data_IF_194100237443
#
_entry.id   IF_194100237443
#
_cell.length_a   1.000
_cell.length_b   1.000
_cell.length_c   1.000
_cell.angle_alpha   90.00
_cell.angle_beta   90.00
_cell.angle_gamma   90.00
#
_symmetry.space_group_name_H-M   'P 1'
#
loop_
_entity.id
_entity.type
_entity.pdbx_description
1 polymer ?
#
# COMPACT_ATOMS: atom_id res chain seq x y z
N UNK A 1 -24.25 -4.80 24.09
CA UNK A 1 -22.93 -5.46 23.25
C UNK A 1 -22.55 -4.99 22.78
N UNK A 2 -21.12 -4.53 23.28
CA UNK A 2 -19.57 -4.09 22.76
C UNK A 2 -18.96 -5.34 21.83
N UNK A 3 -19.64 -5.29 20.45
CA UNK A 3 -18.76 -6.13 18.99
C UNK A 3 -17.66 -6.45 19.30
N UNK A 4 -16.88 -7.43 19.17
CA UNK A 4 -15.61 -7.47 19.33
C UNK A 4 -15.04 -7.36 17.64
N UNK A 5 -13.69 -7.03 17.37
CA UNK A 5 -13.50 -6.81 16.14
C UNK A 5 -12.72 -8.41 16.01
N UNK A 6 -13.10 -8.89 14.74
CA UNK A 6 -12.26 -10.58 14.65
C UNK A 6 -11.04 -10.50 14.82
N UNK A 7 -10.02 -10.02 14.49
CA UNK A 7 -8.50 -9.71 14.53
C UNK A 7 -8.33 -9.82 16.19
N UNK A 8 -9.25 -9.29 16.79
CA UNK A 8 -8.53 -9.64 18.24
C UNK A 8 -8.94 -10.67 19.16
N UNK A 9 -9.13 -12.17 18.12
CA UNK A 9 -9.34 -13.21 18.59
C UNK A 9 -7.58 -14.06 17.83
N UNK A 10 -7.51 -13.27 17.27
CA UNK A 10 -5.86 -13.91 16.79
C UNK A 10 -4.49 -13.79 17.92
N UNK A 11 -3.64 -14.40 18.21
CA UNK A 11 -2.22 -14.08 18.72
C UNK A 11 -1.93 -13.38 18.72
N UNK A 12 -1.22 -12.03 19.05
CA UNK A 12 -0.67 -11.15 19.14
C UNK A 12 0.98 -11.39 17.82
N UNK A 13 1.46 -12.62 17.76
CA UNK A 13 2.50 -12.98 16.77
C UNK A 13 1.74 -12.56 15.39
N UNK A 14 0.80 -13.59 15.07
CA UNK A 14 -0.43 -13.11 13.82
C UNK A 14 -0.67 -11.95 13.31
N UNK A 15 -1.34 -11.21 14.61
CA UNK A 15 -2.09 -10.24 14.74
C UNK A 15 -0.93 -8.86 14.19
N UNK A 16 0.06 -8.97 14.40
CA UNK A 16 1.28 -7.56 14.32
C UNK A 16 1.76 -7.96 12.56
N UNK A 17 1.68 -8.80 12.45
CA UNK A 17 2.28 -9.43 10.73
C UNK A 17 1.07 -9.30 9.52
N UNK A 18 -0.22 -9.61 10.08
CA UNK A 18 -1.36 -9.95 9.47
C UNK A 18 -1.87 -7.73 9.50
N UNK A 19 -1.86 -7.35 10.34
CA UNK A 19 -2.21 -5.34 10.64
C UNK A 19 -1.20 -4.74 11.33
N UNK A 20 -0.03 -4.95 11.87
CA UNK A 20 0.88 -3.91 12.14
C UNK A 20 1.84 -3.33 11.09
N UNK A 21 3.19 -3.31 11.38
CA UNK A 21 3.42 -2.22 10.47
C UNK A 21 4.42 -3.30 9.25
N UNK A 22 4.92 -2.23 8.04
CA UNK A 22 5.22 -3.38 6.74
C UNK A 22 6.58 -4.04 6.77
N UNK A 23 7.42 -4.54 8.04
CA UNK A 23 8.26 -4.76 8.09
C UNK A 23 9.23 -6.46 7.67
N UNK A 24 8.17 -7.00 6.85
CA UNK A 24 8.61 -8.20 7.14
C UNK A 24 9.60 -8.61 5.73
N UNK A 25 10.62 -9.29 6.10
CA UNK A 25 11.59 -9.59 5.08
C UNK A 25 11.32 -9.96 3.50
N UNK A 26 10.66 -10.45 3.51
CA UNK A 26 9.67 -11.31 1.88
C UNK A 26 8.58 -10.72 1.78
N UNK A 27 8.36 -9.64 1.09
CA UNK A 27 7.34 -8.73 0.11
C UNK A 27 6.21 -9.69 -0.26
N UNK A 28 6.52 -10.80 -0.48
CA UNK A 28 5.26 -11.71 -1.03
C UNK A 28 4.77 -11.85 -0.10
N UNK A 29 5.48 -12.58 0.88
CA UNK A 29 4.83 -12.91 2.05
C UNK A 29 3.58 -12.22 2.57
N UNK A 30 4.72 -11.00 3.08
CA UNK A 30 3.88 -9.58 3.49
C UNK A 30 2.52 -9.50 2.74
N UNK A 31 2.33 -9.22 1.39
CA UNK A 31 1.54 -9.37 0.66
C UNK A 31 0.48 -10.54 0.91
N UNK A 32 0.50 -11.06 0.78
CA UNK A 32 -0.50 -12.36 1.14
C UNK A 32 -0.74 -11.85 2.29
N UNK A 33 -0.41 -12.08 3.55
CA UNK A 33 -0.69 -11.65 4.63
C UNK A 33 -1.90 -10.36 5.24
N UNK A 34 -1.30 -9.53 4.66
CA UNK A 34 -2.41 -7.97 4.27
C UNK A 34 -3.28 -8.37 3.53
N UNK A 35 -3.59 -9.41 2.12
CA UNK A 35 -4.69 -9.72 1.72
C UNK A 35 -5.43 -10.65 2.70
N UNK A 36 -4.98 -11.38 3.33
CA UNK A 36 -5.48 -12.16 4.31
C UNK A 36 -6.07 -11.21 5.50
N UNK A 37 -5.80 -10.47 6.44
CA UNK A 37 -5.94 -9.34 6.72
C UNK A 37 -7.22 -8.60 6.31
N UNK A 38 -7.21 -8.24 5.55
CA UNK A 38 -7.97 -7.53 4.69
C UNK A 38 -9.52 -8.47 4.29
N UNK A 39 -9.36 -9.42 4.24
CA UNK A 39 -10.67 -10.09 3.81
C UNK A 39 -11.29 -10.63 5.44
N UNK A 40 -10.59 -10.93 6.19
CA UNK A 40 -10.94 -10.59 7.64
C UNK A 40 -12.08 -9.37 8.44
N UNK A 41 -11.13 -8.56 8.23
CA UNK A 41 -11.81 -7.05 7.71
C UNK A 41 -13.06 -6.84 7.37
N UNK A 42 -12.94 -7.24 5.56
CA UNK A 42 -14.67 -7.08 5.30
C UNK A 42 -15.63 -7.98 5.72
N UNK A 43 -15.30 -9.37 6.71
CA UNK A 43 -16.65 -9.81 7.14
C UNK A 43 -16.64 -9.77 8.77
N UNK A 44 -16.02 -8.46 9.46
CA UNK A 44 -15.92 -8.01 10.43
C UNK A 44 -17.03 -7.01 10.79
N UNK A 45 -17.51 -7.08 11.85
CA UNK A 45 -19.13 -6.86 12.12
C UNK A 45 -18.81 -5.28 12.57
N UNK A 46 -17.73 -5.15 13.33
CA UNK A 46 -17.04 -3.77 13.80
C UNK A 46 -16.40 -2.73 12.63
N UNK A 47 -16.50 -3.28 11.31
CA UNK A 47 -15.49 -2.52 10.24
C UNK A 47 -15.63 -1.30 10.02
N UNK A 48 -16.66 -0.50 10.61
CA UNK A 48 -16.91 0.80 10.00
C UNK A 48 -16.40 1.27 11.37
N UNK A 49 -16.88 0.85 12.65
CA UNK A 49 -16.17 1.43 13.62
C UNK A 49 -14.74 1.58 13.77
N UNK A 50 -14.10 0.50 13.62
CA UNK A 50 -12.68 0.26 12.80
C UNK A 50 -12.01 1.31 12.04
N UNK A 51 -12.74 1.40 11.20
CA UNK A 51 -12.26 1.92 10.30
C UNK A 51 -12.43 3.51 10.84
N UNK A 52 -13.55 3.89 11.02
CA UNK A 52 -13.61 5.66 11.94
C UNK A 52 -12.25 5.48 12.80
N UNK A 53 -12.63 4.75 14.03
CA UNK A 53 -11.47 5.37 14.85
C UNK A 53 -9.84 4.87 14.03
N UNK A 54 -9.65 4.31 13.45
CA UNK A 54 -8.38 4.55 12.64
C UNK A 54 -8.46 5.71 11.65
N UNK A 55 -9.19 6.38 11.62
CA UNK A 55 -9.26 7.93 10.86
C UNK A 55 -9.02 8.97 12.08
N UNK A 56 -10.02 8.82 13.02
CA UNK A 56 -9.79 9.80 14.17
C UNK A 56 -8.55 9.55 14.80
N UNK A 57 -7.79 8.67 15.03
CA UNK A 57 -6.48 8.31 15.92
C UNK A 57 -5.54 8.80 14.46
N UNK A 58 -5.87 9.09 13.81
CA UNK A 58 -4.51 8.99 12.73
C UNK A 58 -3.68 8.43 12.67
N UNK A 59 -3.63 7.30 13.27
CA UNK A 59 -2.43 6.08 13.82
C UNK A 59 -2.09 6.04 12.03
N UNK A 60 -0.75 6.02 11.93
CA UNK A 60 0.54 6.29 10.88
C UNK A 60 0.26 4.49 10.39
N UNK A 61 0.02 3.42 11.31
CA UNK A 61 0.91 2.35 10.63
C UNK A 61 -0.32 1.69 10.79
N UNK A 62 -0.34 0.52 10.17
CA UNK A 62 -1.78 -0.83 10.39
C UNK A 62 -2.92 -0.59 9.06
N UNK A 63 -3.88 -1.62 9.48
CA UNK A 63 -4.70 -1.81 8.82
C UNK A 63 -5.94 -1.71 9.77
N UNK A 64 -7.45 -0.40 9.27
CA UNK A 64 -8.16 -0.34 10.05
C UNK A 64 -9.39 -0.66 9.20
N UNK A 65 -10.21 -1.11 9.60
CA UNK A 65 -11.54 -1.74 8.73
C UNK A 65 -10.89 -1.91 7.32
N UNK A 66 -9.67 -2.52 7.68
CA UNK A 66 -9.37 -3.38 5.99
C UNK A 66 -8.32 -2.09 4.89
N UNK A 67 -8.22 -1.21 5.78
CA UNK A 67 -7.65 -0.02 4.81
C UNK A 67 -6.41 0.16 5.35
N UNK A 68 -5.35 0.62 4.74
CA UNK A 68 -4.32 0.81 5.35
C UNK A 68 -4.22 2.62 5.16
N UNK A 69 -3.38 3.58 5.50
CA UNK A 69 -3.45 4.74 6.05
C UNK A 69 -3.33 5.69 4.56
N UNK A 70 -3.26 5.47 3.40
CA UNK A 70 -3.15 6.17 2.50
C UNK A 70 -4.73 5.64 1.84
N UNK A 71 -5.57 4.94 2.31
CA UNK A 71 -7.14 4.66 1.49
C UNK A 71 -7.83 5.48 2.64
N UNK A 72 -7.50 5.21 3.54
CA UNK A 72 -7.77 5.93 5.00
C UNK A 72 -8.37 7.45 4.66
N UNK A 73 -6.92 7.74 4.46
CA UNK A 73 -6.90 9.27 4.14
C UNK A 73 -8.04 10.04 2.83
N UNK A 74 -7.86 8.84 2.08
CA UNK A 74 -9.07 9.35 0.99
C UNK A 74 -10.50 8.55 0.79
N UNK A 75 -10.78 7.80 2.40
CA UNK A 75 -11.84 8.08 2.65
C UNK A 75 -12.59 9.33 3.73
N UNK A 76 -11.31 9.42 4.46
CA UNK A 76 -11.52 11.04 5.60
C UNK A 76 -11.87 12.48 4.22
N UNK A 77 -10.93 12.32 3.50
CA UNK A 77 -11.10 13.03 1.86
C UNK A 77 -12.70 13.38 1.70
N UNK A 78 -13.10 11.77 1.10
CA UNK A 78 -14.51 11.87 0.88
C UNK A 78 -15.29 12.52 1.51
N UNK A 79 -15.10 11.67 2.59
CA UNK A 79 -16.25 12.51 3.88
C UNK A 79 -15.98 14.08 4.06
N UNK A 80 -15.35 14.91 4.11
CA UNK A 80 -15.35 16.11 4.47
C UNK A 80 -15.31 17.03 3.18
N UNK A 81 -15.62 16.26 1.66
CA UNK A 81 -15.94 16.37 0.58
C UNK A 81 -17.89 16.86 0.76
N UNK A 82 -18.02 15.41 1.78
CA UNK A 82 -19.66 15.45 1.64
C UNK A 82 -20.11 16.30 2.89
N UNK A 83 -19.28 16.92 3.38
CA UNK A 83 -19.60 17.86 4.37
C UNK A 83 -19.22 17.59 5.86
N UNK A 84 -18.60 16.17 5.98
CA UNK A 84 -18.36 15.72 7.29
C UNK A 84 -17.27 16.71 8.22
N UNK A 85 -17.90 17.26 9.38
CA UNK A 85 -16.99 17.84 10.38
C UNK A 85 -16.79 17.31 11.15
N UNK A 86 -15.26 17.74 11.11
CA UNK A 86 -13.92 16.89 12.34
C UNK A 86 -13.60 17.66 13.52
N UNK A 87 -14.42 17.94 14.66
CA UNK A 87 -14.67 18.54 15.78
C UNK A 87 -13.73 17.30 16.85
N UNK A 88 -12.26 18.07 17.43
CA UNK A 88 -11.25 16.55 17.97
C UNK A 88 -12.57 16.95 19.52
N UNK A 89 -13.02 18.12 19.85
CA UNK A 89 -13.61 17.54 21.29
C UNK A 89 -14.58 17.00 20.98
N UNK A 90 -15.54 17.03 19.81
CA UNK A 90 -16.52 15.80 20.13
C UNK A 90 -16.64 14.09 19.92
N UNK A 91 -17.61 14.08 20.94
CA UNK A 91 -17.18 12.26 21.45
C UNK A 91 -18.18 11.80 20.97
N UNK A 92 -18.91 11.74 19.82
CA UNK A 92 -19.38 11.15 18.86
C UNK A 92 -18.97 11.31 17.34
N UNK A 93 -17.80 12.25 16.71
CA UNK A 93 -17.31 12.25 16.09
C UNK A 93 -17.23 10.85 14.92
N UNK A 94 -16.62 10.22 15.81
CA UNK A 94 -16.28 8.58 15.50
C UNK A 94 -17.34 7.76 15.36
N UNK A 95 -18.36 7.87 16.45
CA UNK A 95 -19.84 7.37 15.89
C UNK A 95 -20.77 7.68 14.25
N UNK A 96 -20.55 9.10 14.58
CA UNK A 96 -21.31 9.46 12.91
C UNK A 96 -19.99 9.36 11.60
N UNK A 97 -19.08 9.24 12.06
CA UNK A 97 -17.79 8.96 11.06
C UNK A 97 -18.62 7.20 10.61
N UNK A 98 -18.48 6.56 11.50
CA UNK A 98 -18.86 5.07 11.57
C UNK A 98 -20.06 4.92 11.00
N UNK A 99 -20.77 5.10 11.33
CA UNK A 99 -22.79 5.24 10.54
C UNK A 99 -22.34 6.02 9.04
N UNK A 100 -21.82 6.84 9.13
CA UNK A 100 -21.51 7.86 7.58
C UNK A 100 -21.23 6.62 6.38
N UNK A 101 -19.94 5.59 6.79
CA UNK A 101 -19.26 5.08 6.35
C UNK A 101 -20.18 3.48 5.97
N UNK A 102 -20.69 3.44 7.17
CA UNK A 102 -21.89 2.16 6.98
C UNK A 102 -23.06 2.51 5.75
N UNK A 103 -23.83 3.79 6.20
CA UNK A 103 -24.17 4.12 4.80
C UNK A 103 -24.30 4.50 3.43
N UNK A 104 -22.66 4.58 3.50
CA UNK A 104 -21.99 5.10 2.11
C UNK A 104 -20.48 3.59 1.99
N UNK A 105 -21.18 2.40 1.58
CA UNK A 105 -19.76 1.47 1.38
C UNK A 105 -18.87 1.86 0.10
N UNK A 106 -19.34 2.45 -0.79
CA UNK A 106 -18.95 2.50 -2.27
C UNK A 106 -17.69 3.86 -2.00
N UNK A 107 -17.41 4.61 -0.70
CA UNK A 107 -16.05 5.26 -0.24
C UNK A 107 -15.11 4.60 -0.29
N UNK A 108 -15.41 3.50 0.84
CA UNK A 108 -14.43 2.37 1.22
C UNK A 108 -13.96 1.53 0.34
N UNK A 109 -14.81 1.20 -0.82
CA UNK A 109 -14.59 -0.05 -2.09
C UNK A 109 -13.75 1.35 -2.99
N UNK A 110 -14.26 2.44 -3.35
CA UNK A 110 -13.20 3.69 -4.42
C UNK A 110 -11.80 4.00 -3.58
N UNK A 111 -11.91 4.17 -2.09
CA UNK A 111 -10.60 4.37 -1.83
C UNK A 111 -9.80 2.89 -1.64
N UNK A 112 -10.44 1.84 -1.80
CA UNK A 112 -9.33 0.44 -1.83
C UNK A 112 -8.84 0.64 -3.36
N UNK A 113 -9.96 0.95 -4.41
CA UNK A 113 -9.59 0.86 -5.86
C UNK A 113 -8.36 1.25 -6.10
N UNK A 114 -8.41 2.89 -5.57
CA UNK A 114 -7.38 3.79 -6.03
C UNK A 114 -6.15 3.27 -5.15
N UNK A 115 -5.82 3.06 -4.12
CA UNK A 115 -4.94 2.31 -3.61
C UNK A 115 -4.35 0.97 -4.24
N UNK A 116 -5.32 0.07 -4.86
CA UNK A 116 -5.11 -1.17 -5.50
C UNK A 116 -4.11 -0.90 -6.80
N UNK A 117 -4.90 0.24 -7.37
CA UNK A 117 -4.42 0.80 -8.90
C UNK A 117 -2.75 1.64 -8.86
N UNK A 118 -2.79 2.44 -6.99
CA UNK A 118 -1.74 3.31 -7.10
C UNK A 118 -0.30 2.00 -7.00
N UNK A 119 -0.60 0.97 -6.47
CA UNK A 119 0.30 -0.54 -5.97
C UNK A 119 0.68 -1.14 -7.32
N UNK A 120 -0.27 -1.42 -7.98
CA UNK A 120 0.32 -1.96 -9.50
C UNK A 120 0.65 -1.04 -10.23
N UNK A 121 0.75 0.59 -10.19
CA UNK A 121 1.41 1.79 -11.15
C UNK A 121 2.58 1.46 -10.60
N UNK A 122 2.53 1.71 -9.01
CA UNK A 122 4.09 1.33 -7.99
C UNK A 122 5.03 0.27 -8.45
N UNK A 123 4.54 -0.45 -8.72
CA UNK A 123 4.92 -2.08 -9.19
C UNK A 123 5.65 -2.13 -10.64
N UNK A 124 5.27 -1.23 -11.72
CA UNK A 124 5.37 -1.35 -12.77
C UNK A 124 6.18 -0.52 -13.28
N UNK A 125 6.33 0.53 -12.42
CA UNK A 125 7.16 1.97 -12.41
C UNK A 125 8.84 1.04 -12.06
N UNK A 126 8.56 0.24 -10.71
CA UNK A 126 9.80 -0.01 -10.13
C UNK A 126 10.23 -1.28 -10.98
N UNK A 127 9.24 -2.12 -11.57
CA UNK A 127 10.19 -2.99 -12.72
C UNK A 127 10.66 -2.24 -13.84
N UNK A 128 9.96 -1.36 -14.56
CA UNK A 128 10.54 -0.31 -15.34
C UNK A 128 12.20 0.23 -15.01
N UNK A 129 12.32 0.73 -13.70
CA UNK A 129 13.08 1.25 -13.35
C UNK A 129 14.04 0.01 -13.44
N UNK A 130 13.84 -0.94 -12.67
CA UNK A 130 15.07 -2.35 -12.82
C UNK A 130 15.61 -2.83 -14.10
N UNK A 131 14.58 -2.38 -14.96
CA UNK A 131 15.05 -2.99 -16.82
C UNK A 131 16.10 -1.86 -16.76
N UNK A 132 15.60 -0.45 -17.05
CA UNK A 132 16.52 0.72 -16.90
C UNK A 132 17.52 0.62 -16.54
N UNK A 133 17.68 0.54 -15.48
CA UNK A 133 19.28 0.31 -14.66
C UNK A 133 20.11 -0.89 -15.30
N UNK A 134 19.57 -2.14 -15.75
CA UNK A 134 20.03 -3.67 -16.32
C UNK A 134 20.69 -3.06 -17.83
N UNK A 135 19.73 -2.27 -18.50
CA UNK A 135 20.08 -1.91 -19.74
C UNK A 135 21.01 -0.69 -20.03
N UNK A 136 21.00 0.45 -18.95
CA UNK A 136 21.96 1.21 -19.21
C UNK A 136 23.34 0.62 -18.49
N UNK A 137 23.20 -0.37 -17.40
CA UNK A 137 24.93 -0.91 -17.19
C UNK A 137 25.66 -1.96 -18.63
N UNK A 138 24.37 -2.62 -19.23
CA UNK A 138 24.63 -3.29 -20.35
C UNK A 138 25.28 -2.38 -21.86
N UNK A 139 24.50 -1.83 -21.75
CA UNK A 139 24.92 -0.72 -23.05
C UNK A 139 25.75 0.07 -22.77
N UNK A 140 27.15 0.36 -21.83
CA UNK A 140 28.40 1.20 -21.38
C UNK A 140 29.76 0.13 -21.93
N UNK A 141 29.30 -0.84 -22.27
CA UNK A 141 30.54 -1.67 -22.96
C UNK A 141 30.89 -1.22 -24.26
N UNK A 142 31.35 -0.35 -24.33
CA UNK A 142 32.03 -0.13 -25.75
C UNK A 142 32.95 -1.19 -26.24
N UNK A 143 32.86 -1.70 -27.13
CA UNK A 143 33.71 -2.46 -27.68
C UNK A 143 35.06 -1.76 -27.90
N UNK A 144 36.42 -2.52 -27.53
CA UNK A 144 37.17 -2.05 -28.31
C UNK A 144 38.15 -1.72 -30.06
N UNK A 145 38.49 -0.40 -29.95
CA UNK A 145 37.85 -0.15 -31.09
C UNK A 145 39.16 -0.75 -31.67
N UNK A 146 38.77 -1.78 -33.05
CA UNK A 146 40.03 -2.75 -33.86
C UNK A 146 41.21 -1.62 -34.48
N UNK A 147 41.90 -1.96 -33.46
CA UNK A 147 43.10 -1.41 -33.98
C UNK A 147 43.89 -1.94 -35.20
N UNK A 148 43.71 -1.30 -35.91
CA UNK A 148 44.09 -1.27 -37.84
C UNK A 148 45.97 -1.28 -37.63
N UNK A 149 46.31 -2.61 -37.76
CA UNK A 149 47.65 -3.05 -37.95
C UNK A 149 48.07 -2.84 -39.40
N UNK A 150 48.64 -1.88 -39.52
CA UNK A 150 48.96 -1.35 -40.90
C UNK A 150 49.95 -2.53 -41.86
N UNK A 151 49.98 -3.34 -42.82
CA UNK A 151 51.09 -3.98 -43.58
C UNK A 151 52.37 -3.62 -43.66
N UNK A 152 53.52 -4.67 -42.44
CA UNK A 152 54.71 -4.23 -43.02
C UNK A 152 54.99 -4.50 -44.21
N UNK A 153 55.46 -3.76 -45.35
CA UNK A 153 56.14 -3.89 -46.37
C UNK A 153 57.46 -4.01 -46.27
N UNK A 154 57.42 -5.71 -47.28
CA UNK A 154 58.61 -6.17 -47.70
C UNK A 154 59.84 -5.80 -48.45
N UNK A 155 61.14 -4.83 -47.84
CA UNK A 155 61.91 -3.61 -48.44
C UNK A 155 62.72 -5.38 -49.08
N UNK A 156 62.53 -6.17 -50.28
CA UNK A 156 63.38 -6.51 -51.36
C UNK A 156 64.58 -5.72 -51.96
N UNK A 157 65.73 -6.12 -51.16
CA UNK A 157 67.10 -5.35 -52.11
C UNK A 157 66.75 -6.03 -53.57
#
# INVERSE_FOLDING_TARGET
MFLKGECADFPDSWSDRMWGPDDLPNQRTQYELRRAAVRICEACPVRAECLAFGIMVRDQYGIYGGLPLRARRQVLKTAQEAGFRFDPDDPTAERRLARYIRANPEIVAAARERECKRRKTEQRNARQQRWRATTRSTGKAKAPAATHTPPLQDTLF
#
